data_IF_961410154291
#
_entry.id   IF_961410154291
#
_cell.length_a   1.000
_cell.length_b   1.000
_cell.length_c   1.000
_cell.angle_alpha   90.00
_cell.angle_beta   90.00
_cell.angle_gamma   90.00
#
_symmetry.space_group_name_H-M   'P 1'
#
loop_
_entity.id
_entity.type
_entity.pdbx_description
1 polymer ?
#
# COMPACT_ATOMS: atom_id res chain seq x y z
N UNK A 1 -0.49 -6.78 15.93
CA UNK A 1 -1.08 -5.41 15.77
C UNK A 1 -0.61 -4.90 14.56
N UNK A 2 -0.71 -4.45 13.57
CA UNK A 2 -0.21 -3.71 12.12
C UNK A 2 -0.19 -1.96 12.34
N UNK A 3 1.29 -1.95 11.90
CA UNK A 3 1.68 -0.98 11.89
C UNK A 3 0.27 0.38 11.16
N UNK A 4 0.04 0.96 11.99
CA UNK A 4 -1.66 2.57 10.86
C UNK A 4 -0.65 3.46 10.55
N UNK A 5 0.33 3.50 10.70
CA UNK A 5 1.57 4.93 10.15
C UNK A 5 2.06 4.05 8.89
N UNK A 6 2.37 5.46 8.41
CA UNK A 6 3.15 5.23 6.93
C UNK A 6 5.12 6.28 7.60
N UNK A 7 5.52 5.84 7.52
CA UNK A 7 7.03 6.66 7.66
C UNK A 7 7.20 7.44 6.51
N UNK A 8 7.78 8.68 7.26
CA UNK A 8 8.18 9.60 5.84
C UNK A 8 9.59 9.37 6.75
N UNK A 9 10.32 10.26 5.40
CA UNK A 9 11.99 10.63 4.90
C UNK A 9 12.90 9.57 5.72
N UNK A 10 13.40 9.45 6.43
CA UNK A 10 14.34 8.79 7.26
C UNK A 10 13.70 7.45 7.61
N UNK A 11 12.40 7.31 8.62
CA UNK A 11 11.41 6.14 9.08
C UNK A 11 10.78 5.90 7.44
N UNK A 12 10.87 6.13 6.66
CA UNK A 12 10.29 5.39 5.37
C UNK A 12 11.63 4.42 4.88
N UNK A 13 12.71 4.00 5.19
CA UNK A 13 13.81 2.92 5.06
C UNK A 13 13.09 1.53 5.22
N UNK A 14 12.51 1.79 6.81
CA UNK A 14 11.78 0.42 7.75
C UNK A 14 10.55 -0.49 6.70
N UNK A 15 10.11 0.72 6.28
CA UNK A 15 8.68 0.59 5.36
C UNK A 15 8.84 -0.06 4.43
N UNK A 16 10.19 0.34 3.56
CA UNK A 16 10.54 0.41 2.04
C UNK A 16 10.62 -1.11 2.53
N UNK A 17 11.82 -1.86 3.19
CA UNK A 17 12.28 -3.23 4.01
C UNK A 17 10.68 -3.92 3.92
N UNK A 18 9.95 -3.77 4.86
CA UNK A 18 8.93 -4.01 5.00
C UNK A 18 8.11 -4.87 3.53
N UNK A 19 7.79 -3.76 2.65
CA UNK A 19 7.26 -3.98 1.32
C UNK A 19 7.85 -4.64 0.80
N UNK A 20 9.41 -4.37 0.38
CA UNK A 20 9.90 -5.72 -0.16
C UNK A 20 9.99 -7.29 0.05
N UNK A 21 9.82 -7.11 1.59
CA UNK A 21 9.83 -8.79 2.15
C UNK A 21 7.97 -9.51 1.67
N UNK A 22 7.45 -8.17 1.85
CA UNK A 22 5.72 -8.34 1.48
C UNK A 22 5.76 -9.29 -0.14
N UNK A 23 6.35 -7.95 -0.88
CA UNK A 23 6.63 -7.92 -2.19
C UNK A 23 6.93 -9.53 -2.93
N UNK A 24 8.23 -9.88 -2.22
CA UNK A 24 8.86 -10.56 -2.73
C UNK A 24 7.98 -12.24 -1.94
N UNK A 25 7.54 -12.03 -0.32
CA UNK A 25 6.50 -13.39 -0.26
C UNK A 25 5.43 -13.89 -0.77
N UNK A 26 4.69 -12.69 -1.77
CA UNK A 26 3.58 -12.65 -2.31
C UNK A 26 4.48 -12.84 -4.14
N UNK A 27 5.49 -13.12 -4.64
CA UNK A 27 6.10 -13.08 -5.89
C UNK A 27 5.46 -11.56 -6.60
N UNK A 28 5.44 -10.23 -6.02
CA UNK A 28 5.15 -9.05 -6.62
C UNK A 28 6.13 -8.31 -7.33
N UNK A 29 6.54 -7.71 -8.35
CA UNK A 29 7.02 -6.66 -8.84
C UNK A 29 7.77 -5.34 -7.60
N UNK A 30 8.98 -5.13 -7.63
CA UNK A 30 8.98 -4.29 -6.73
C UNK A 30 8.89 -2.57 -6.92
N UNK A 31 7.82 -2.40 -7.50
CA UNK A 31 6.95 -1.01 -8.04
C UNK A 31 6.88 -0.40 -7.06
N UNK A 32 6.35 -1.03 -5.26
CA UNK A 32 5.89 -0.14 -4.44
C UNK A 32 6.80 0.41 -3.85
N UNK A 33 8.19 -0.63 -3.65
CA UNK A 33 9.11 -0.40 -2.59
C UNK A 33 10.22 0.91 -3.10
N UNK A 34 10.06 0.19 -4.60
CA UNK A 34 11.21 1.39 -5.51
C UNK A 34 10.22 3.02 -5.68
N UNK A 35 8.75 2.82 -5.59
CA UNK A 35 8.14 4.29 -5.97
C UNK A 35 7.75 4.83 -4.35
N UNK A 36 7.97 3.85 -2.99
CA UNK A 36 7.25 4.44 -1.67
C UNK A 36 7.03 6.00 -1.36
N UNK A 37 8.47 6.40 -1.34
CA UNK A 37 8.17 7.71 -1.36
C UNK A 37 7.31 8.68 -2.06
N UNK A 38 7.41 8.15 -3.47
CA UNK A 38 6.57 8.80 -4.65
C UNK A 38 5.15 8.57 -4.48
N UNK A 39 4.60 7.20 -3.93
CA UNK A 39 3.20 7.05 -3.80
C UNK A 39 2.83 8.07 -2.82
N UNK A 40 3.67 7.64 -1.36
CA UNK A 40 3.17 8.76 0.17
C UNK A 40 2.57 9.89 -0.25
N UNK A 41 3.91 10.29 -0.90
CA UNK A 41 3.69 12.02 -1.55
C UNK A 41 2.31 12.46 -2.46
N UNK A 42 2.00 11.30 -3.12
CA UNK A 42 1.13 11.50 -3.64
C UNK A 42 -0.03 11.43 -3.05
N UNK A 43 0.01 10.59 -1.53
CA UNK A 43 -1.52 10.49 -1.00
C UNK A 43 -1.26 11.56 0.16
N UNK A 44 -0.24 12.06 0.64
CA UNK A 44 -0.26 13.54 1.28
C UNK A 44 -0.91 14.36 0.44
N UNK A 45 -0.38 14.82 -0.87
CA UNK A 45 -0.84 16.41 -1.45
C UNK A 45 -2.41 15.74 -1.61
N UNK A 46 -2.76 14.81 -1.89
CA UNK A 46 -4.25 14.53 -2.22
C UNK A 46 -5.01 14.73 -0.86
N UNK A 47 -4.93 15.34 0.47
CA UNK A 47 -5.28 15.28 1.62
C UNK A 47 -5.73 13.66 2.29
N UNK A 48 -5.22 12.22 1.57
CA UNK A 48 -5.33 11.59 1.88
C UNK A 48 -4.76 10.99 3.43
N UNK A 49 -3.85 11.48 3.80
CA UNK A 49 -3.15 11.10 5.26
C UNK A 49 -3.34 12.40 5.69
N UNK A 50 -3.01 12.25 6.84
CA UNK A 50 -3.05 13.43 8.04
C UNK A 50 -1.43 13.37 9.03
N UNK A 51 -0.69 14.23 9.20
CA UNK A 51 -0.08 14.18 9.86
C UNK A 51 0.23 12.93 11.73
N UNK A 52 1.09 11.78 11.65
CA UNK A 52 0.43 11.65 12.90
C UNK A 52 1.48 11.31 14.18
N UNK A 53 2.74 11.67 13.88
CA UNK A 53 4.22 12.06 14.49
C UNK A 53 4.88 13.16 14.10
N UNK A 54 5.17 14.23 14.57
CA UNK A 54 6.55 15.04 13.90
C UNK A 54 7.92 14.87 15.25
N UNK A 55 8.64 15.64 14.72
CA UNK A 55 10.29 16.10 15.01
C UNK A 55 10.37 17.09 16.34
N UNK A 56 10.75 17.07 17.05
CA UNK A 56 10.49 18.12 18.36
C UNK A 56 10.77 19.92 17.75
N UNK A 57 11.28 19.94 16.65
CA UNK A 57 11.39 20.86 15.60
C UNK A 57 9.60 20.83 14.78
N UNK A 58 8.76 20.24 14.80
CA UNK A 58 7.24 20.39 14.15
C UNK A 58 7.61 19.43 12.37
N UNK A 59 8.21 18.89 12.13
CA UNK A 59 8.59 18.25 11.16
C UNK A 59 8.35 16.93 11.04
N UNK A 60 7.01 16.21 10.35
CA UNK A 60 6.45 14.86 9.76
C UNK A 60 7.41 14.15 10.05
N UNK A 61 7.08 12.87 10.99
CA UNK A 61 7.89 11.70 10.87
C UNK A 61 6.98 10.37 10.26
N UNK A 62 5.41 10.65 10.25
CA UNK A 62 4.60 10.03 10.05
C UNK A 62 3.28 10.25 9.74
N UNK A 63 2.71 9.54 9.04
CA UNK A 63 1.32 10.04 8.59
C UNK A 63 0.34 8.61 8.61
N UNK A 64 -0.72 9.26 9.11
CA UNK A 64 -1.87 8.08 9.24
C UNK A 64 -3.22 8.22 7.92
N UNK A 65 -3.70 7.68 7.69
CA UNK A 65 -4.87 7.66 6.94
C UNK A 65 -6.25 8.41 7.26
N UNK A 66 -6.47 9.44 6.94
CA UNK A 66 -7.54 10.54 7.24
C UNK A 66 -9.02 9.27 7.65
N UNK A 67 -9.21 9.49 9.07
CA UNK A 67 -10.29 8.16 9.13
C UNK A 67 -11.77 8.51 8.48
N UNK A 68 -12.50 9.24 8.10
CA UNK A 68 -13.28 9.14 7.42
C UNK A 68 -13.21 8.29 5.82
N UNK A 69 -11.65 8.33 5.05
CA UNK A 69 -11.05 7.85 4.05
C UNK A 69 -11.12 6.24 4.60
N UNK A 70 -10.64 6.21 5.57
CA UNK A 70 -9.99 4.74 6.47
C UNK A 70 -11.24 4.06 6.71
N UNK A 71 -12.65 4.54 6.87
CA UNK A 71 -14.31 4.39 7.14
C UNK A 71 -14.73 3.52 6.08
N UNK A 72 -13.83 4.42 4.59
CA UNK A 72 -14.54 4.13 3.42
C UNK A 72 -13.78 3.32 1.99
N UNK A 73 -12.76 2.97 2.79
CA UNK A 73 -11.66 2.67 2.19
C UNK A 73 -11.56 0.51 1.67
N UNK A 74 -12.41 0.58 2.78
CA UNK A 74 -12.69 -1.05 2.81
C UNK A 74 -14.38 -1.44 2.77
N UNK A 75 -14.90 -0.48 2.96
CA UNK A 75 -16.15 -0.78 2.48
C UNK A 75 -16.77 0.03 1.01
N UNK A 76 -16.24 -1.61 0.00
CA UNK A 76 -16.07 -1.61 -1.22
C UNK A 76 -17.64 -1.71 -1.27
N UNK A 77 -18.60 -0.95 -2.48
CA UNK A 77 -20.29 -1.27 -2.64
C UNK A 77 -19.74 -2.24 -3.32
N UNK A 78 -20.85 -3.22 -2.97
CA UNK A 78 -21.08 -4.95 -4.19
C UNK A 78 -21.06 -4.78 -5.22
N UNK A 79 -21.08 -4.02 -5.71
CA UNK A 79 -21.15 -3.80 -7.48
C UNK A 79 -19.39 -3.83 -7.72
N UNK A 80 -19.01 -3.28 -6.81
CA UNK A 80 -17.38 -3.27 -7.31
C UNK A 80 -16.69 -4.83 -6.52
N UNK A 81 -17.55 -5.35 -5.50
CA UNK A 81 -16.90 -6.76 -5.31
C UNK A 81 -16.92 -7.28 -6.18
N UNK A 82 -18.50 -7.20 -6.54
CA UNK A 82 -18.74 -8.47 -7.95
C UNK A 82 -17.19 -8.44 -8.96
N UNK A 83 -17.38 -7.17 -9.13
CA UNK A 83 -16.06 -7.03 -10.64
C UNK A 83 -14.78 -7.31 -10.03
N UNK A 84 -13.95 -7.37 -8.42
CA UNK A 84 -12.97 -7.53 -8.63
C UNK A 84 -12.95 -9.39 -8.36
N UNK A 85 -14.06 -9.88 -7.93
CA UNK A 85 -14.05 -11.45 -8.21
C UNK A 85 -14.43 -11.88 -9.33
N UNK A 86 -14.75 -11.54 -10.13
CA UNK A 86 -14.79 -11.80 -11.88
C UNK A 86 -13.50 -11.55 -12.25
N UNK A 87 -12.78 -10.33 -11.43
CA UNK A 87 -11.35 -10.25 -12.33
C UNK A 87 -10.59 -11.36 -11.75
N UNK A 88 -10.50 -11.42 -10.07
CA UNK A 88 -9.72 -12.79 -9.73
C UNK A 88 -10.03 -13.84 -10.15
N UNK A 89 -11.69 -14.56 -10.49
CA UNK A 89 -11.38 -15.39 -11.09
C UNK A 89 -10.91 -15.97 -12.65
N UNK A 90 -11.07 -14.74 -13.51
CA UNK A 90 -10.38 -14.78 -14.88
C UNK A 90 -8.84 -14.78 -14.70
N UNK A 91 -8.53 -14.37 -13.88
CA UNK A 91 -6.67 -14.66 -13.41
C UNK A 91 -6.44 -15.43 -12.51
N UNK A 92 -6.96 -16.78 -11.34
CA UNK A 92 -6.71 -17.40 -11.15
C UNK A 92 -6.43 -18.52 -11.76
N UNK A 93 -6.27 -18.82 -13.47
CA UNK A 93 -5.86 -19.99 -13.99
C UNK A 93 -4.67 -19.29 -14.08
N UNK A 94 -3.60 -18.20 -14.21
CA UNK A 94 -2.56 -18.25 -14.83
C UNK A 94 -1.36 -18.47 -13.87
N UNK A 95 -1.71 -18.82 -12.49
CA UNK A 95 -0.52 -19.48 -11.42
C UNK A 95 -0.33 -20.65 -11.95
N UNK A 96 -1.65 -21.60 -12.42
CA UNK A 96 -1.39 -22.95 -12.41
C UNK A 96 -1.32 -23.12 -14.53
N UNK A 97 0.16 -22.88 -14.40
CA UNK A 97 0.52 -23.76 -15.48
C UNK A 97 2.22 -23.88 -15.67
N UNK A 98 2.69 -25.28 -15.49
CA UNK A 98 4.08 -25.92 -15.49
C UNK A 98 4.79 -25.02 -16.77
N UNK A 99 4.83 -24.23 -17.92
CA UNK A 99 5.02 -23.66 -18.70
C UNK A 99 4.90 -22.42 -18.70
N UNK A 100 6.24 -22.18 -18.00
CA UNK A 100 6.99 -20.51 -18.91
C UNK A 100 7.88 -21.28 -19.93
N UNK A 101 7.56 -21.03 -21.35
CA UNK A 101 8.61 -21.14 -21.76
C UNK A 101 9.48 -20.04 -22.26
N UNK A 102 10.26 -19.82 -20.99
CA UNK A 102 11.78 -19.22 -21.03
C UNK A 102 12.51 -18.46 -20.16
#
# INVERSE_FOLDING_TARGET
MGQETLGYRWKAEGEIQNIKQWEEVNDLDDQLSRNYSKALNKLIIRNFLEVYDTTSYGNPREYILVKVISNHLLDLPVDMVSVLDEMMEKYKGFVNSDTLPF
#
